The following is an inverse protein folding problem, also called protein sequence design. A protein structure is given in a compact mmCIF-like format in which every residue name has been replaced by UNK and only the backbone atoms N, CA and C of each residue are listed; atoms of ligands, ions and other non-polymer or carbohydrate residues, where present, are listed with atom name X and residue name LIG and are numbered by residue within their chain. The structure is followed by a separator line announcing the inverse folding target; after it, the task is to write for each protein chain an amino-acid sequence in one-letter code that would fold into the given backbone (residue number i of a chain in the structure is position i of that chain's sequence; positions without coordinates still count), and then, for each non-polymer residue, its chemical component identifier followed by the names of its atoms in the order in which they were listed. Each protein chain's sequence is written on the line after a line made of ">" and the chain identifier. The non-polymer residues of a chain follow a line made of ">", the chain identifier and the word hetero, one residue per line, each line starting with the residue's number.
data_IF_473334290627
#
_entry.id   IF_473334290627
#
_cell.length_a   1.000
_cell.length_b   1.000
_cell.length_c   1.000
_cell.angle_alpha   90.00
_cell.angle_beta   90.00
_cell.angle_gamma   90.00
#
_symmetry.space_group_name_H-M   'P 1'
#
loop_
_entity.id
_entity.type
_entity.pdbx_description
1 polymer ?
#
# COMPACT_ATOMS: atom_id res chain seq x y z
N UNK A 1 19.02 -0.70 0.81
CA UNK A 1 18.84 0.20 2.06
C UNK A 1 18.20 -1.07 3.10
N UNK A 2 18.37 -0.56 4.27
CA UNK A 2 17.64 -1.46 5.11
C UNK A 2 16.61 -1.28 5.53
N UNK A 3 15.35 -2.73 6.00
CA UNK A 3 14.33 -2.63 5.84
C UNK A 3 13.89 -2.03 7.17
N UNK A 4 13.11 -0.78 6.97
CA UNK A 4 11.93 -0.12 7.66
C UNK A 4 11.17 -0.96 8.88
N UNK A 5 11.31 -0.63 10.11
CA UNK A 5 10.59 -0.95 12.01
C UNK A 5 9.40 -0.83 11.17
N UNK A 6 8.11 -1.83 11.61
CA UNK A 6 6.57 -1.77 11.22
C UNK A 6 6.44 -0.38 11.58
N UNK A 7 6.52 -0.67 13.06
CA UNK A 7 6.35 1.50 13.56
C UNK A 7 6.53 2.42 13.03
N UNK A 8 7.54 2.51 12.08
CA UNK A 8 7.90 3.38 11.42
C UNK A 8 7.13 3.77 10.17
N UNK A 9 7.21 2.97 9.49
CA UNK A 9 6.15 2.75 8.19
C UNK A 9 4.47 2.76 8.51
N UNK A 10 3.94 2.57 9.48
CA UNK A 10 2.73 2.21 10.60
C UNK A 10 2.82 4.18 10.65
N UNK A 11 3.42 5.03 11.16
CA UNK A 11 3.19 5.87 11.66
C UNK A 11 3.58 7.04 9.97
N UNK A 12 4.08 6.98 9.19
CA UNK A 12 4.44 7.39 7.55
C UNK A 12 3.33 7.36 7.07
N UNK A 13 2.64 6.35 7.13
CA UNK A 13 1.51 6.06 6.20
C UNK A 13 -0.01 6.37 7.01
N UNK A 14 0.41 6.91 7.99
CA UNK A 14 -1.24 6.70 8.94
C UNK A 14 -1.91 7.90 8.17
N UNK A 15 -1.96 8.51 7.62
CA UNK A 15 -2.66 10.03 6.63
C UNK A 15 -3.69 8.65 6.07
N UNK A 16 -3.22 7.89 5.18
CA UNK A 16 -3.80 7.04 4.54
C UNK A 16 -4.39 5.95 4.54
N UNK A 17 -3.56 5.13 5.63
CA UNK A 17 -3.70 3.84 6.10
C UNK A 17 -3.54 3.73 7.29
N UNK A 18 -5.11 2.75 8.11
CA UNK A 18 -4.50 2.09 9.05
C UNK A 18 -4.00 0.74 9.12
N UNK A 19 -2.47 0.60 9.64
CA UNK A 19 -2.24 -0.93 9.77
C UNK A 19 -1.99 -1.30 10.80
N UNK A 20 -2.29 -2.70 11.08
CA UNK A 20 -2.50 -3.53 11.82
C UNK A 20 -1.92 -4.89 12.05
N UNK A 21 -0.61 -5.25 12.62
CA UNK A 21 -0.29 -6.53 12.53
C UNK A 21 0.00 -7.23 13.43
N UNK A 22 -0.17 -8.65 13.38
CA UNK A 22 -0.84 -9.39 14.45
C UNK A 22 0.84 -10.02 14.74
N UNK A 23 0.67 -10.89 16.03
CA UNK A 23 2.55 -11.49 16.36
C UNK A 23 2.52 -12.65 15.36
N UNK A 24 1.51 -12.99 14.16
CA UNK A 24 1.61 -13.77 14.16
C UNK A 24 1.93 -13.57 12.43
N UNK A 25 2.46 -12.38 12.42
CA UNK A 25 2.75 -11.51 10.93
C UNK A 25 1.66 -11.35 9.93
N UNK A 26 0.26 -11.63 10.25
CA UNK A 26 -1.06 -10.73 9.52
C UNK A 26 -0.87 -9.78 9.70
N UNK A 27 -0.69 -9.07 8.64
CA UNK A 27 -0.56 -7.88 8.28
C UNK A 27 -1.92 -7.55 7.50
N UNK A 28 -3.18 -6.32 8.60
CA UNK A 28 -4.21 -5.77 7.97
C UNK A 28 -3.63 -4.34 7.54
N UNK A 29 -4.44 -3.66 5.96
CA UNK A 29 -3.94 -2.44 5.51
C UNK A 29 -5.21 -2.36 5.30
N UNK A 30 -5.73 -1.64 5.71
CA UNK A 30 -7.00 -0.36 5.26
C UNK A 30 -6.56 0.63 4.85
N UNK A 31 -7.36 1.21 4.10
CA UNK A 31 -7.35 2.83 3.14
C UNK A 31 -7.99 3.85 4.06
N UNK A 32 -8.18 4.50 3.84
CA UNK A 32 -9.03 5.80 4.29
C UNK A 32 -8.79 7.31 4.42
N UNK A 33 -9.87 8.03 4.44
CA UNK A 33 -9.09 9.45 4.62
C UNK A 33 -9.94 9.76 5.81
N UNK A 34 -9.06 10.47 6.62
CA UNK A 34 -9.66 11.25 7.90
C UNK A 34 -10.28 10.17 8.46
N UNK A 35 -10.21 8.29 8.91
CA UNK A 35 -10.72 8.06 9.68
C UNK A 35 -12.29 7.76 8.95
N UNK A 36 -12.19 8.25 7.62
CA UNK A 36 -14.01 7.57 7.12
C UNK A 36 -13.13 6.55 5.74
N UNK A 37 -14.12 6.37 4.79
CA UNK A 37 -14.64 6.01 3.68
C UNK A 37 -13.37 6.66 3.05
N UNK A 38 -12.53 6.20 2.06
CA UNK A 38 -11.93 6.90 1.19
C UNK A 38 -12.49 7.70 0.24
N UNK A 39 -11.89 9.07 0.35
CA UNK A 39 -11.74 9.59 -1.37
C UNK A 39 -10.49 9.94 -1.77
N UNK A 40 -10.75 9.15 -2.62
CA UNK A 40 -9.19 8.99 -3.92
C UNK A 40 -8.75 9.94 -4.00
N UNK A 41 -7.65 10.02 -3.48
CA UNK A 41 -6.76 11.55 -4.04
C UNK A 41 -5.19 10.89 -4.42
N UNK A 42 -4.21 11.52 -4.98
CA UNK A 42 -3.32 11.86 -5.82
C UNK A 42 -2.22 11.13 -4.98
N UNK A 43 -2.13 11.42 -2.99
CA UNK A 43 -1.62 11.34 -2.39
C UNK A 43 -1.97 9.73 -1.71
N UNK A 44 -3.06 9.20 -1.82
CA UNK A 44 -3.50 7.53 -1.69
C UNK A 44 -2.71 7.07 -3.36
N UNK A 45 -3.11 7.12 -3.99
CA UNK A 45 -2.59 6.70 -5.22
C UNK A 45 -1.00 6.36 -5.35
N UNK A 46 -0.69 7.52 -4.90
CA UNK A 46 1.16 7.54 -4.43
C UNK A 46 1.47 6.65 -3.45
N UNK A 47 1.07 6.33 -2.60
CA UNK A 47 0.98 5.52 -0.93
C UNK A 47 1.21 4.71 -1.52
N UNK A 48 -0.02 4.12 -2.22
CA UNK A 48 -0.04 2.43 -2.58
C UNK A 48 1.47 1.60 -2.90
N UNK A 49 2.06 2.19 -4.05
CA UNK A 49 3.40 1.51 -4.19
C UNK A 49 4.70 1.75 -3.51
N UNK A 50 4.35 2.66 -2.88
CA UNK A 50 5.60 3.47 -1.34
C UNK A 50 5.19 1.92 -0.26
N UNK A 51 4.07 1.78 0.08
CA UNK A 51 3.30 0.77 1.06
C UNK A 51 4.36 -0.32 1.23
N UNK A 52 4.20 -0.54 -0.17
CA UNK A 52 4.02 -2.32 -0.70
C UNK A 52 5.76 -2.19 -1.17
N UNK A 53 6.63 -1.75 -1.05
CA UNK A 53 7.81 -1.54 -1.01
C UNK A 53 8.13 -1.84 0.08
N UNK A 54 7.53 -0.77 1.51
CA UNK A 54 8.30 -1.48 2.91
C UNK A 54 7.74 -2.47 3.47
N UNK A 55 6.45 -3.08 3.19
CA UNK A 55 5.93 -4.37 3.21
C UNK A 55 6.59 -5.61 2.65
N UNK A 56 6.92 -5.54 1.17
CA UNK A 56 8.09 -6.41 0.52
C UNK A 56 9.22 -6.71 1.50
N UNK A 57 10.09 -5.69 2.30
CA UNK A 57 10.92 -5.99 2.99
C UNK A 57 11.19 -6.31 4.32
N UNK A 58 9.63 -6.20 4.78
CA UNK A 58 9.28 -6.66 6.08
C UNK A 58 9.29 -8.31 6.54
N UNK A 59 10.52 -9.09 6.76
CA UNK A 59 10.12 -9.86 6.86
C UNK A 59 9.44 -11.00 8.24
N UNK A 60 9.20 -10.13 8.79
CA UNK A 60 7.75 -10.50 9.55
C UNK A 60 6.62 -10.70 8.73
N UNK A 61 6.13 -9.90 8.27
CA UNK A 61 4.71 -10.10 7.49
C UNK A 61 4.82 -11.24 6.54
N UNK A 62 3.65 -12.51 7.13
CA UNK A 62 3.83 -13.61 6.20
C UNK A 62 2.36 -13.52 5.77
N UNK A 63 1.09 -12.54 5.76
CA UNK A 63 0.18 -12.34 5.56
C UNK A 63 -0.10 -10.81 4.90
N UNK A 64 -0.76 -10.16 3.63
CA UNK A 64 -1.10 -9.20 3.99
C UNK A 64 -2.54 -8.72 3.04
N UNK A 65 -3.51 -8.25 3.99
CA UNK A 65 -5.02 -8.25 3.72
C UNK A 65 -5.22 -6.73 3.14
N UNK A 66 -5.43 -6.37 2.60
CA UNK A 66 -6.08 -5.10 1.78
C UNK A 66 -7.08 -4.64 1.56
N UNK A 67 -7.74 -3.78 2.45
CA UNK A 67 -9.58 -3.03 2.14
C UNK A 67 -9.57 -1.80 2.46
N UNK A 68 -10.89 -1.83 2.19
CA UNK A 68 -11.37 -0.37 2.51
C UNK A 68 -11.77 0.13 4.26
N UNK A 69 -11.58 1.28 5.15
CA UNK A 69 -12.19 1.53 6.22
C UNK A 69 -13.40 2.02 5.71
N UNK A 70 -14.61 1.82 6.47
CA UNK A 70 -15.54 2.61 7.30
C UNK A 70 -16.91 1.45 6.15
N UNK A 71 -18.21 2.14 5.53
CA UNK A 71 -18.77 1.80 4.85
C UNK A 71 -18.89 1.00 3.40
N UNK A 72 -18.02 1.95 2.77
CA UNK A 72 -17.16 1.44 1.29
C UNK A 72 -16.27 1.15 1.08
N UNK A 73 -15.59 0.53 0.03
CA UNK A 73 -14.26 0.19 -0.26
C UNK A 73 -13.28 1.42 -0.78
N UNK A 74 -14.40 2.28 -1.60
CA UNK A 74 -14.09 3.84 -2.34
C UNK A 74 -15.02 4.56 -2.80
N UNK A 75 -15.03 5.74 -2.10
CA UNK A 75 -16.12 6.59 -2.02
C UNK A 75 -16.36 7.21 -3.25
N UNK A 76 -15.28 8.61 -3.33
CA UNK A 76 -15.20 9.26 -4.26
C UNK A 76 -14.06 9.30 -4.59
N UNK A 77 -13.72 10.03 -6.09
CA UNK A 77 -12.88 10.44 -6.75
C UNK A 77 -12.40 12.00 -5.97
N UNK A 78 -11.84 12.52 -5.84
CA UNK A 78 -11.11 13.71 -5.56
C UNK A 78 -9.49 14.08 -6.39
N UNK A 79 -10.38 14.66 -7.56
CA UNK A 79 -9.20 15.61 -8.49
C UNK A 79 -8.24 16.63 -7.99
N UNK A 80 -7.46 16.99 -7.81
CA UNK A 80 -6.87 18.22 -7.21
C UNK A 80 -6.28 19.00 -8.38
N UNK A 81 -6.51 18.74 -9.64
CA UNK A 81 -6.76 19.48 -10.65
C UNK A 81 -7.63 19.96 -11.46
N UNK A 82 -7.52 21.74 -12.09
CA UNK A 82 -8.47 22.13 -12.52
C UNK A 82 -8.53 21.27 -13.81
N UNK A 83 -9.47 20.22 -14.16
CA UNK A 83 -9.41 19.04 -15.02
C UNK A 83 -9.66 20.15 -16.73
N UNK A 84 -9.79 20.77 -16.78
CA UNK A 84 -10.21 21.60 -18.01
C UNK A 84 -9.05 21.49 -19.22
N UNK A 85 -7.99 22.09 -18.59
CA UNK A 85 -6.69 22.34 -19.19
C UNK A 85 -5.54 21.54 -19.92
N UNK A 86 -5.46 20.38 -19.04
CA UNK A 86 -4.65 18.99 -19.22
C UNK A 86 -5.12 17.87 -19.21
N UNK A 87 -6.70 17.29 -19.15
CA UNK A 87 -6.90 16.05 -18.91
C UNK A 87 -5.59 15.19 -19.23
N UNK A 88 -5.29 14.90 -20.93
CA UNK A 88 -4.71 14.20 -21.40
C UNK A 88 -3.76 13.60 -20.99
N UNK A 89 -2.79 15.01 -20.62
CA UNK A 89 -1.79 14.88 -19.98
C UNK A 89 -1.78 14.19 -19.01
N UNK A 90 -2.64 14.64 -17.79
CA UNK A 90 -3.27 14.01 -16.31
C UNK A 90 -3.87 12.41 -16.76
N UNK A 91 -4.40 11.94 -17.69
CA UNK A 91 -4.66 10.80 -17.51
C UNK A 91 -3.78 9.77 -17.94
N UNK A 92 -2.57 10.63 -18.54
CA UNK A 92 -1.37 9.53 -19.70
C UNK A 92 -0.75 9.24 -17.85
N UNK A 93 0.21 10.31 -17.36
CA UNK A 93 0.93 10.35 -16.34
C UNK A 93 0.42 9.69 -15.09
N UNK A 94 -0.56 10.49 -14.66
CA UNK A 94 -0.95 9.94 -13.49
C UNK A 94 -1.98 8.85 -13.77
N UNK A 95 -2.99 8.51 -14.50
CA UNK A 95 -3.71 7.48 -14.25
C UNK A 95 -3.30 6.47 -14.90
N UNK A 96 -2.04 6.39 -16.30
CA UNK A 96 -2.02 4.85 -16.74
C UNK A 96 -0.38 4.91 -16.29
N UNK A 97 0.78 5.90 -16.38
CA UNK A 97 2.11 5.95 -16.48
C UNK A 97 2.24 5.57 -14.71
N UNK A 98 1.86 6.14 -13.55
CA UNK A 98 1.79 5.95 -12.43
C UNK A 98 1.25 5.01 -12.07
N UNK A 99 -0.39 4.53 -12.38
CA UNK A 99 -1.05 3.67 -12.03
C UNK A 99 -0.39 2.27 -12.71
N UNK A 100 0.47 2.38 -13.72
CA UNK A 100 0.93 0.41 -14.22
C UNK A 100 2.15 0.25 -13.57
N UNK A 101 2.64 1.51 -12.78
CA UNK A 101 3.60 1.44 -12.15
C UNK A 101 3.39 1.03 -10.45
N UNK A 102 2.03 1.53 -10.27
CA UNK A 102 1.51 1.06 -9.11
C UNK A 102 1.32 -0.67 -9.28
N UNK A 103 0.18 -0.82 -9.99
CA UNK A 103 0.20 -2.45 -10.45
C UNK A 103 1.23 -3.26 -10.36
N UNK A 104 2.23 -2.48 -10.97
CA UNK A 104 3.54 -3.49 -11.09
C UNK A 104 4.35 -3.62 -9.52
N UNK A 105 4.46 -2.86 -8.39
CA UNK A 105 4.45 -2.82 -7.10
C UNK A 105 3.75 -4.34 -6.03
N UNK A 106 2.23 -4.08 -6.84
CA UNK A 106 1.49 -4.76 -5.98
C UNK A 106 2.01 -6.08 -6.25
N UNK A 107 2.63 -6.41 -7.54
CA UNK A 107 2.63 -7.76 -7.93
C UNK A 107 4.09 -8.36 -7.51
N UNK A 108 4.86 -6.94 -7.85
CA UNK A 108 6.61 -7.60 -7.43
C UNK A 108 7.52 -6.98 -6.12
N UNK A 109 6.52 -6.06 -5.57
CA UNK A 109 7.26 -5.44 -4.71
C UNK A 109 6.85 -6.56 -3.53
N UNK A 110 5.66 -7.03 -3.20
CA UNK A 110 5.86 -7.96 -1.80
C UNK A 110 6.36 -9.43 -1.74
N UNK A 111 7.32 -9.65 -2.53
CA UNK A 111 8.57 -10.77 -2.96
C UNK A 111 9.08 -10.64 -1.77
N UNK A 112 9.41 -11.18 -0.82
CA UNK A 112 9.65 -11.94 -0.04
C UNK A 112 11.06 -12.21 0.01
N UNK A 113 12.10 -11.26 0.37
CA UNK A 113 13.86 -11.43 0.38
C UNK A 113 14.00 -13.03 0.66
N UNK A 114 14.37 -14.07 0.06
CA UNK A 114 14.79 -15.57 0.34
C UNK A 114 14.84 -16.07 1.91
N UNK A 115 13.35 -16.19 2.32
CA UNK A 115 13.54 -16.89 3.50
C UNK A 115 14.21 -17.76 3.93
N UNK A 116 15.79 -17.69 4.62
CA UNK A 116 16.40 -18.40 5.33
C UNK A 116 16.10 -18.71 6.29
N UNK A 117 15.17 -18.01 6.63
CA UNK A 117 15.08 -18.69 7.91
C UNK A 117 13.82 -20.33 7.45
N UNK A 118 14.03 -21.08 7.86
CA UNK A 118 13.40 -22.08 7.95
C UNK A 118 13.41 -23.07 6.77
N UNK A 119 14.29 -23.92 6.86
CA UNK A 119 14.68 -25.39 6.39
C UNK A 119 14.44 -25.93 7.45
N UNK A 120 14.10 -26.04 8.25
CA UNK A 120 14.57 -26.57 9.32
C UNK A 120 13.49 -27.10 10.39
N UNK A 121 12.50 -26.76 10.17
CA UNK A 121 10.77 -26.89 10.99
C UNK A 121 9.95 -27.61 10.17
N UNK A 122 10.46 -28.18 9.06
CA UNK A 122 9.37 -29.55 8.25
C UNK A 122 10.39 -30.26 7.63
N UNK A 123 11.25 -30.75 8.22
CA UNK A 123 12.19 -32.17 8.42
C UNK A 123 11.25 -32.95 9.76
N UNK A 124 10.77 -33.94 9.65
CA UNK A 124 10.67 -34.81 10.64
C UNK A 124 11.64 -35.13 11.50
#
# INVERSE_FOLDING_TARGET
>A
MPARAFDDYKQRYANNWMLERTDNGILTAKWHTDGHDLDYNLGFHRSIGQLMEDIGQDADTEVLILGGHGDTFLKKYKSLLDEDANMLWFAYEHMFLDGTRMIGSLVNNLRHPDHRRDQRRWLP
#
